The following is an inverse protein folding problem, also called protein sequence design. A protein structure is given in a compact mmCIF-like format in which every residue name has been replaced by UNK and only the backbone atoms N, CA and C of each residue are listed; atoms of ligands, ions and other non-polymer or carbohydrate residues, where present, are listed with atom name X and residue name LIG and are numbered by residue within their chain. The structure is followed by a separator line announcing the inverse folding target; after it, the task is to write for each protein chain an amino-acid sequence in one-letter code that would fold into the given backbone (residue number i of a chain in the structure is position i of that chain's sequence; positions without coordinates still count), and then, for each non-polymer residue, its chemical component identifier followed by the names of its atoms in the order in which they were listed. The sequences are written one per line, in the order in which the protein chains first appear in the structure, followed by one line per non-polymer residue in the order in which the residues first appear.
data_IF_812133632688
#
_entry.id   IF_812133632688
#
_cell.length_a   1.000
_cell.length_b   1.000
_cell.length_c   1.000
_cell.angle_alpha   90.00
_cell.angle_beta   90.00
_cell.angle_gamma   90.00
#
_symmetry.space_group_name_H-M   'P 1'
#
loop_
_entity.id
_entity.type
_entity.pdbx_description
1 polymer ?
#
# COMPACT_ATOMS: atom_id res chain seq x y z
N UNK A 1 17.10 5.81 -21.25
CA UNK A 1 17.72 4.67 -21.75
C UNK A 1 16.96 3.82 -21.70
N UNK A 2 16.77 2.69 -22.65
CA UNK A 2 15.09 2.01 -22.80
C UNK A 2 15.70 0.43 -22.25
N UNK A 3 14.36 -0.49 -21.94
CA UNK A 3 14.36 -1.38 -21.73
C UNK A 3 15.41 -2.76 -21.12
N UNK A 4 15.15 -2.96 -20.16
CA UNK A 4 15.93 -4.33 -19.38
C UNK A 4 15.83 -5.37 -19.57
N UNK A 5 15.65 -5.84 -20.43
CA UNK A 5 15.51 -7.71 -20.30
C UNK A 5 16.82 -8.29 -19.57
N UNK A 6 16.38 -8.32 -18.13
CA UNK A 6 16.86 -9.58 -17.69
C UNK A 6 17.89 -9.14 -16.64
N UNK A 7 18.52 -8.69 -15.53
CA UNK A 7 19.97 -8.74 -14.88
C UNK A 7 19.60 -8.24 -13.54
N UNK A 8 21.10 -8.52 -12.80
CA UNK A 8 20.95 -7.70 -11.44
C UNK A 8 21.81 -6.26 -11.65
N UNK A 9 21.18 -5.17 -10.69
CA UNK A 9 21.84 -3.95 -10.46
C UNK A 9 22.44 -3.79 -9.33
N UNK A 10 23.00 -3.20 -9.24
CA UNK A 10 23.81 -3.50 -7.46
C UNK A 10 23.11 -1.72 -7.29
N UNK A 11 23.44 -0.93 -7.36
CA UNK A 11 23.06 0.29 -7.20
C UNK A 11 22.76 1.45 -8.47
N UNK A 12 21.72 2.38 -8.40
CA UNK A 12 21.19 3.26 -9.20
C UNK A 12 20.98 4.23 -8.59
N UNK A 13 21.98 5.63 -9.05
CA UNK A 13 21.69 6.86 -8.14
C UNK A 13 20.61 8.02 -8.94
N UNK A 14 20.66 8.43 -10.01
CA UNK A 14 19.72 9.36 -10.93
C UNK A 14 19.36 8.36 -12.15
N UNK A 15 18.21 8.14 -12.69
CA UNK A 15 17.84 8.32 -14.19
C UNK A 15 16.15 8.09 -14.12
N UNK A 16 15.72 8.28 -15.50
CA UNK A 16 14.51 7.55 -16.01
C UNK A 16 14.87 6.09 -16.61
N UNK A 17 14.27 5.28 -16.39
CA UNK A 17 14.06 4.36 -17.23
C UNK A 17 13.06 3.94 -17.93
N UNK A 18 12.75 3.49 -18.70
CA UNK A 18 11.25 3.22 -19.89
C UNK A 18 10.58 2.26 -18.85
N UNK A 19 10.92 1.29 -19.23
CA UNK A 19 10.59 -0.56 -19.10
C UNK A 19 11.28 -1.31 -18.14
N UNK A 20 11.40 -2.02 -17.27
CA UNK A 20 11.85 -3.10 -17.01
C UNK A 20 11.02 -4.34 -16.51
N UNK A 21 11.34 -5.14 -17.14
CA UNK A 21 10.31 -6.49 -17.24
C UNK A 21 11.01 -7.76 -16.44
N UNK A 22 12.29 -7.58 -16.05
CA UNK A 22 12.49 -8.79 -15.41
C UNK A 22 13.84 -8.13 -14.50
N UNK A 23 14.24 -8.37 -13.36
CA UNK A 23 15.48 -7.99 -12.78
C UNK A 23 15.63 -8.22 -11.08
N UNK A 24 16.49 -8.09 -11.03
CA UNK A 24 17.03 -7.75 -9.09
C UNK A 24 17.84 -6.46 -9.15
N UNK A 25 17.54 -5.81 -8.47
CA UNK A 25 17.93 -4.27 -8.05
C UNK A 25 18.16 -4.45 -6.64
N UNK A 26 19.05 -3.82 -6.23
CA UNK A 26 19.42 -3.53 -4.75
C UNK A 26 19.16 -2.16 -3.97
N UNK A 27 19.63 -1.42 -4.58
CA UNK A 27 19.47 0.07 -4.41
C UNK A 27 18.60 0.91 -5.76
N UNK A 28 18.15 1.80 -5.74
CA UNK A 28 17.28 2.77 -6.78
C UNK A 28 17.27 4.52 -5.72
N UNK A 29 18.14 5.39 -6.12
CA UNK A 29 17.93 6.88 -5.55
C UNK A 29 17.77 7.40 -6.73
N UNK A 30 16.25 8.54 -6.87
CA UNK A 30 15.62 9.31 -7.54
C UNK A 30 15.66 8.25 -9.37
N UNK A 31 14.76 8.12 -9.20
CA UNK A 31 14.18 7.46 -10.28
C UNK A 31 12.64 7.54 -11.03
N UNK A 32 12.46 7.76 -11.97
CA UNK A 32 11.34 7.59 -12.45
C UNK A 32 10.88 6.69 -13.40
N UNK A 33 10.27 5.35 -13.30
CA UNK A 33 9.91 4.18 -14.30
C UNK A 33 8.44 4.03 -14.46
N UNK A 34 8.08 4.58 -15.76
CA UNK A 34 6.56 4.45 -15.97
C UNK A 34 5.96 2.80 -15.80
N UNK A 35 6.64 1.81 -16.21
CA UNK A 35 6.49 0.59 -15.72
C UNK A 35 7.52 -0.66 -15.62
N UNK A 36 6.48 -1.38 -14.69
CA UNK A 36 7.97 -2.23 -13.72
C UNK A 36 7.54 -3.62 -13.69
N UNK A 37 7.82 -4.95 -14.30
CA UNK A 37 7.13 -5.70 -14.39
C UNK A 37 8.03 -7.21 -13.64
N UNK A 38 7.97 -8.14 -12.88
CA UNK A 38 8.89 -9.30 -12.11
C UNK A 38 10.38 -9.14 -11.84
N UNK A 39 9.72 -7.59 -11.00
CA UNK A 39 11.43 -6.92 -10.48
C UNK A 39 11.36 -7.34 -8.89
N UNK A 40 12.07 -8.04 -8.10
CA UNK A 40 12.79 -8.34 -7.03
C UNK A 40 13.82 -6.48 -6.53
N UNK A 41 13.42 -5.91 -5.83
CA UNK A 41 14.15 -4.30 -5.25
C UNK A 41 13.94 -4.20 -3.93
N UNK A 42 15.54 -4.43 -3.05
CA UNK A 42 15.48 -4.03 -2.00
C UNK A 42 15.14 -2.89 -1.74
N UNK A 43 15.78 -1.75 -1.95
CA UNK A 43 15.32 -0.20 -1.43
C UNK A 43 15.12 0.84 -2.71
N UNK A 44 13.94 1.90 -2.64
CA UNK A 44 14.14 2.45 -3.57
C UNK A 44 13.68 4.47 -2.73
N UNK A 45 14.54 5.29 -2.92
CA UNK A 45 14.39 6.20 -2.14
C UNK A 45 14.20 7.46 -3.46
N UNK A 46 13.06 7.72 -3.29
CA UNK A 46 12.45 8.89 -4.05
C UNK A 46 12.17 8.82 -5.32
N UNK A 47 11.17 8.63 -6.21
CA UNK A 47 11.24 7.54 -7.14
C UNK A 47 9.36 8.03 -7.20
N UNK A 48 9.03 8.16 -8.86
CA UNK A 48 7.64 7.80 -9.48
C UNK A 48 7.95 6.85 -9.98
N UNK A 49 6.68 5.80 -9.86
CA UNK A 49 6.70 5.10 -10.85
C UNK A 49 4.70 4.94 -11.22
N UNK A 50 4.65 4.50 -12.16
CA UNK A 50 3.17 4.79 -12.60
C UNK A 50 2.58 3.30 -12.82
N UNK A 51 2.98 2.02 -13.13
CA UNK A 51 2.62 0.76 -13.31
C UNK A 51 3.31 -0.71 -12.49
N UNK A 52 3.31 -1.08 -11.63
CA UNK A 52 4.09 -1.99 -10.91
C UNK A 52 3.50 -3.53 -10.94
N UNK A 53 3.45 -4.45 -12.17
CA UNK A 53 2.91 -5.62 -12.40
C UNK A 53 3.94 -6.92 -11.52
N UNK A 54 3.69 -7.50 -10.81
CA UNK A 54 4.20 -8.68 -10.44
C UNK A 54 5.80 -8.82 -9.40
N UNK A 55 5.74 -7.82 -8.50
CA UNK A 55 7.17 -8.20 -7.97
C UNK A 55 7.40 -7.76 -6.18
N UNK A 56 8.19 -7.84 -5.81
CA UNK A 56 8.75 -7.21 -3.98
C UNK A 56 9.73 -6.49 -3.80
N UNK A 57 9.13 -5.42 -2.76
CA UNK A 57 9.94 -4.60 -2.69
C UNK A 57 10.00 -4.90 -1.12
N UNK A 58 11.42 -4.44 -0.83
CA UNK A 58 11.80 -4.38 0.89
C UNK A 58 11.67 -3.22 1.41
N UNK A 59 12.05 -2.22 0.89
CA UNK A 59 11.76 -0.75 1.26
C UNK A 59 11.74 0.41 0.33
N UNK A 60 10.40 0.97 0.60
CA UNK A 60 9.92 2.10 -0.51
C UNK A 60 10.26 3.40 0.67
N UNK A 61 10.56 4.22 0.44
CA UNK A 61 11.02 5.38 0.75
C UNK A 61 10.66 6.70 -0.17
N UNK A 62 9.68 7.38 0.43
CA UNK A 62 9.32 9.39 -0.45
C UNK A 62 9.14 8.73 -1.98
N UNK A 63 8.63 7.85 -2.53
CA UNK A 63 8.23 7.46 -3.25
C UNK A 63 6.45 7.17 -3.87
N UNK A 64 6.23 7.82 -5.28
CA UNK A 64 4.52 7.52 -5.99
C UNK A 64 4.85 6.75 -6.47
N UNK A 65 3.90 5.64 -6.79
CA UNK A 65 3.11 4.21 -7.11
C UNK A 65 1.39 5.07 -7.86
N UNK A 66 1.69 4.88 -8.96
CA UNK A 66 0.49 5.20 -9.70
C UNK A 66 -0.51 3.74 -9.24
N UNK A 67 -0.41 2.76 -9.83
CA UNK A 67 -0.97 1.04 -10.51
C UNK A 67 -0.22 -0.20 -9.38
N UNK A 68 -0.36 -0.76 -8.86
CA UNK A 68 0.30 -1.95 -8.24
C UNK A 68 -0.86 -3.24 -8.49
N UNK A 69 0.01 -4.51 -9.32
CA UNK A 69 -0.81 -5.86 -9.44
C UNK A 69 0.10 -6.67 -8.74
N UNK A 70 -0.63 -7.44 -8.31
CA UNK A 70 0.26 -8.75 -7.39
C UNK A 70 2.02 -8.04 -6.86
N UNK A 71 1.64 -7.31 -6.11
CA UNK A 71 3.69 -6.90 -5.36
C UNK A 71 3.03 -7.42 -3.90
N UNK A 72 3.98 -7.37 -3.67
CA UNK A 72 4.63 -7.53 -2.05
C UNK A 72 5.66 -6.38 -1.78
N UNK A 73 4.93 -5.22 -1.11
CA UNK A 73 6.16 -4.36 -0.55
C UNK A 73 6.35 -4.71 1.21
N UNK A 74 7.60 -4.82 1.80
CA UNK A 74 7.80 -4.87 3.11
C UNK A 74 7.47 -3.84 4.40
N UNK A 75 8.46 -2.54 3.54
CA UNK A 75 7.99 -1.29 4.28
C UNK A 75 7.92 0.00 3.34
N UNK A 76 7.46 0.86 3.95
CA UNK A 76 6.44 2.06 3.13
C UNK A 76 6.95 3.13 3.98
N UNK A 77 7.58 3.96 3.71
CA UNK A 77 8.11 5.25 4.30
C UNK A 77 7.04 6.61 3.64
N UNK A 78 6.66 7.26 3.96
CA UNK A 78 6.15 8.09 3.19
C UNK A 78 5.44 8.05 2.29
N UNK A 79 5.32 6.82 1.37
CA UNK A 79 4.77 6.53 -0.15
C UNK A 79 3.26 6.97 -0.06
N UNK A 80 3.52 7.26 -1.68
CA UNK A 80 1.62 7.05 -1.91
C UNK A 80 1.63 6.40 -2.93
N UNK A 81 0.50 5.92 -2.91
CA UNK A 81 0.18 4.37 -3.59
C UNK A 81 -1.83 4.83 -4.32
N UNK A 82 -1.37 4.80 -5.75
CA UNK A 82 -2.73 5.23 -6.17
C UNK A 82 -3.59 3.84 -5.87
N UNK A 83 -3.67 3.14 -6.93
CA UNK A 83 -4.12 1.65 -6.98
C UNK A 83 -3.24 0.00 -6.55
N UNK A 84 -4.14 -0.37 -5.98
CA UNK A 84 -3.29 -1.71 -5.41
C UNK A 84 -4.70 -3.04 -5.09
N UNK A 85 -4.13 -3.61 -6.11
CA UNK A 85 -4.51 -5.12 -6.65
C UNK A 85 -3.68 -6.20 -6.15
N UNK A 86 -4.57 -7.32 -5.92
CA UNK A 86 -3.78 -8.43 -5.12
C UNK A 86 -1.92 -8.24 -4.52
N UNK A 87 -2.43 -7.56 -3.94
CA UNK A 87 -0.55 -6.92 -3.15
C UNK A 87 -1.07 -6.94 -1.51
N UNK A 88 0.43 -6.96 -1.03
CA UNK A 88 0.74 -7.33 0.29
C UNK A 88 1.24 -6.43 0.66
N UNK A 89 1.02 -6.04 1.79
CA UNK A 89 1.99 -5.10 2.37
C UNK A 89 2.11 -4.55 3.91
N UNK A 90 3.77 -5.17 4.09
CA UNK A 90 3.98 -5.35 5.70
C UNK A 90 3.47 -4.17 6.59
N UNK A 91 4.77 -3.27 6.38
CA UNK A 91 4.76 -1.95 7.10
C UNK A 91 4.27 -0.83 6.37
N UNK A 92 3.28 0.14 6.86
CA UNK A 92 3.48 1.84 6.66
C UNK A 92 3.68 2.36 7.32
N UNK A 93 4.58 3.57 7.08
CA UNK A 93 4.71 4.81 7.97
C UNK A 93 4.18 6.22 6.96
N UNK A 94 3.05 6.98 7.68
CA UNK A 94 3.03 8.11 7.19
C UNK A 94 2.54 8.33 5.32
N UNK A 95 2.15 6.66 5.23
CA UNK A 95 1.87 7.04 3.73
C UNK A 95 0.32 7.57 3.50
N UNK A 96 0.61 8.83 2.47
CA UNK A 96 -0.80 9.05 2.01
C UNK A 96 -1.36 8.09 0.80
N UNK A 97 -2.04 7.04 0.77
CA UNK A 97 -2.93 6.77 -0.41
C UNK A 97 -3.45 7.54 -1.01
N UNK A 98 -3.39 7.94 -2.21
CA UNK A 98 -3.90 8.64 -3.13
C UNK A 98 -5.62 9.17 -2.88
N UNK A 99 -5.87 10.27 -3.16
CA UNK A 99 -7.10 10.52 -2.57
C UNK A 99 -8.39 10.00 -3.20
N UNK A 100 -7.78 9.00 -4.70
CA UNK A 100 -9.02 8.60 -4.96
C UNK A 100 -8.61 7.02 -5.59
N UNK A 101 -7.73 6.86 -4.13
CA UNK A 101 -7.01 5.20 -4.45
C UNK A 101 -8.01 3.91 -4.20
N UNK A 102 -7.70 3.23 -5.02
CA UNK A 102 -8.99 1.82 -4.51
C UNK A 102 -7.59 0.63 -3.97
N UNK A 103 -8.64 0.06 -3.30
CA UNK A 103 -7.33 -1.34 -2.71
C UNK A 103 -7.92 -2.54 -3.11
N UNK A 104 -7.56 -3.34 -3.61
CA UNK A 104 -8.95 -4.38 -4.46
C UNK A 104 -7.96 -5.87 -4.09
N UNK A 105 -8.83 -6.86 -3.24
CA UNK A 105 -7.95 -8.08 -2.78
C UNK A 105 -6.38 -8.02 -2.21
N UNK A 106 -6.62 -6.92 -1.07
CA UNK A 106 -5.19 -6.11 -0.32
C UNK A 106 -4.92 -7.03 0.97
N UNK A 107 -3.93 -7.07 1.39
CA UNK A 107 -3.16 -7.34 2.75
C UNK A 107 -2.58 -6.53 3.13
N UNK A 108 -2.64 -5.83 4.85
CA UNK A 108 -1.49 -4.81 5.52
C UNK A 108 -1.88 -5.21 6.65
N UNK A 109 -0.49 -5.26 6.84
CA UNK A 109 0.04 -5.62 8.21
C UNK A 109 -0.40 -4.80 9.63
N UNK A 110 0.95 -3.32 9.03
CA UNK A 110 0.63 -1.99 10.37
C UNK A 110 0.09 -0.87 9.18
N UNK A 111 -0.22 -0.25 9.63
CA UNK A 111 -0.39 1.03 9.21
C UNK A 111 -0.13 2.00 10.28
N UNK A 112 0.70 3.04 10.35
CA UNK A 112 0.47 4.36 11.29
C UNK A 112 0.69 4.90 10.35
N UNK A 113 -0.14 6.75 10.70
CA UNK A 113 -0.55 7.33 9.89
C UNK A 113 -1.25 7.67 8.41
N UNK A 114 -2.37 6.75 8.27
CA UNK A 114 -2.52 6.96 6.95
C UNK A 114 -4.02 7.01 6.67
N UNK A 115 -4.11 7.80 5.31
CA UNK A 115 -5.73 8.12 4.74
C UNK A 115 -5.89 6.51 3.83
N UNK A 116 -7.06 6.28 3.87
CA UNK A 116 -7.22 4.68 2.78
C UNK A 116 -8.46 5.18 2.34
N UNK A 117 -8.92 5.68 1.28
CA UNK A 117 -10.03 5.83 0.62
C UNK A 117 -11.28 4.65 0.13
N UNK A 118 -11.14 3.99 -0.52
CA UNK A 118 -11.92 2.79 -0.70
C UNK A 118 -11.16 1.55 -0.83
N UNK A 119 -11.69 0.49 0.16
CA UNK A 119 -11.07 -0.74 0.37
C UNK A 119 -12.29 -1.83 0.21
N UNK A 120 -11.89 -2.61 -0.95
CA UNK A 120 -12.64 -3.55 -1.23
C UNK A 120 -12.38 -5.31 -1.06
N UNK A 121 -12.54 -6.36 -0.43
CA UNK A 121 -11.86 -7.61 0.00
C UNK A 121 -10.69 -7.21 0.68
N UNK A 122 -10.23 -6.43 1.95
CA UNK A 122 -9.20 -6.06 2.33
C UNK A 122 -8.97 -6.55 3.75
N UNK A 123 -7.44 -7.02 3.90
CA UNK A 123 -6.89 -7.53 5.30
C UNK A 123 -6.28 -6.84 6.06
N UNK A 124 -7.27 -5.76 7.29
CA UNK A 124 -5.79 -5.23 7.87
C UNK A 124 -4.95 -5.81 9.47
N UNK A 125 -3.94 -6.14 9.81
CA UNK A 125 -3.86 -5.97 10.92
C UNK A 125 -4.07 -4.63 12.26
N UNK A 126 -3.35 -4.39 12.32
CA UNK A 126 -3.22 -2.76 12.84
C UNK A 126 -3.17 -1.67 12.32
N UNK A 127 -4.04 -0.59 12.93
CA UNK A 127 -4.00 0.61 12.19
C UNK A 127 -3.90 1.39 13.25
N UNK A 128 -2.77 2.51 13.39
CA UNK A 128 -2.96 3.42 14.34
C UNK A 128 -2.70 5.27 13.34
N UNK A 129 -4.03 6.00 14.16
CA UNK A 129 -4.15 7.19 13.18
C UNK A 129 -4.85 7.07 11.59
N UNK A 130 -5.49 6.34 11.61
CA UNK A 130 -6.13 5.69 10.17
C UNK A 130 -7.58 6.67 9.74
N UNK A 131 -7.60 7.34 8.53
CA UNK A 131 -8.75 7.39 8.23
C UNK A 131 -9.24 6.43 7.17
N UNK A 132 -10.95 6.32 6.76
CA UNK A 132 -10.91 5.21 6.37
C UNK A 132 -12.28 5.18 5.85
N UNK A 133 -12.64 6.11 4.65
CA UNK A 133 -14.13 6.52 4.18
C UNK A 133 -15.02 5.46 4.24
N UNK A 134 -14.45 4.47 3.08
CA UNK A 134 -15.21 3.42 2.47
C UNK A 134 -14.97 2.03 2.29
N UNK A 135 -15.12 0.93 3.14
CA UNK A 135 -14.74 -0.31 3.46
C UNK A 135 -16.04 -1.27 2.93
N UNK A 136 -15.66 -2.25 2.41
CA UNK A 136 -16.29 -3.39 1.39
C UNK A 136 -15.91 -4.67 1.35
N UNK A 137 -16.50 -5.82 2.50
CA UNK A 137 -15.57 -6.62 2.47
C UNK A 137 -14.42 -7.36 3.11
N UNK A 138 -14.39 -6.30 4.22
CA UNK A 138 -12.99 -5.59 4.66
C UNK A 138 -12.11 -6.58 5.94
N UNK A 139 -11.36 -7.06 6.70
CA UNK A 139 -11.12 -6.93 8.00
C UNK A 139 -10.37 -6.47 8.91
N UNK A 140 -10.48 -5.81 9.55
CA UNK A 140 -9.49 -5.28 10.79
C UNK A 140 -9.20 -5.62 11.95
N UNK A 141 -8.23 -5.87 12.31
CA UNK A 141 -7.56 -6.58 13.59
C UNK A 141 -7.94 -5.84 14.63
N UNK A 142 -6.96 -4.47 14.73
CA UNK A 142 -7.01 -3.16 15.78
C UNK A 142 -6.83 -2.10 15.32
N UNK A 143 -7.46 -1.40 15.99
CA UNK A 143 -7.64 0.14 15.35
C UNK A 143 -7.35 0.95 16.78
N UNK A 144 -6.00 1.77 16.45
CA UNK A 144 -6.44 3.02 17.66
C UNK A 144 -6.42 4.15 16.75
N UNK A 145 -7.30 5.35 17.00
CA UNK A 145 -7.79 6.78 16.83
C UNK A 145 -7.93 6.79 15.54
N UNK A 146 -8.90 5.85 14.86
CA UNK A 146 -9.37 5.38 13.66
C UNK A 146 -10.54 6.33 13.09
N UNK A 147 -10.88 7.25 12.29
CA UNK A 147 -11.77 7.39 11.72
C UNK A 147 -12.72 6.69 10.32
N UNK A 148 -13.98 6.23 10.48
CA UNK A 148 -14.31 5.46 9.91
C UNK A 148 -15.92 5.97 9.16
N UNK A 149 -16.24 5.60 7.97
CA UNK A 149 -17.49 6.57 7.69
C UNK A 149 -18.28 5.73 6.93
N UNK A 150 -18.15 4.35 5.68
CA UNK A 150 -19.09 3.85 5.58
C UNK A 150 -18.65 2.14 5.42
N UNK A 151 -19.04 1.66 5.77
CA UNK A 151 -18.42 0.22 5.84
C UNK A 151 -19.85 -1.00 5.39
N UNK A 152 -19.60 -1.59 4.36
CA UNK A 152 -20.79 -3.34 4.55
C UNK A 152 -19.53 -4.09 4.31
N UNK A 153 -20.56 -5.29 5.51
CA UNK A 153 -19.73 -6.81 5.62
C UNK A 153 -18.52 -6.39 5.62
N UNK A 154 -17.88 -5.44 6.73
CA UNK A 154 -16.89 -5.46 7.80
C UNK A 154 -16.81 -6.03 9.48
N UNK A 155 -15.55 -6.98 9.33
CA UNK A 155 -15.38 -7.22 10.59
C UNK A 155 -14.35 -6.54 11.29
N UNK A 156 -14.75 -6.09 12.36
CA UNK A 156 -13.10 -5.55 13.41
C UNK A 156 -13.53 -5.91 14.60
N UNK A 157 -11.80 -6.39 14.96
CA UNK A 157 -11.70 -6.83 16.39
C UNK A 157 -11.60 -5.78 17.06
N UNK A 158 -10.83 -5.04 18.18
CA UNK A 158 -10.81 -3.54 18.62
C UNK A 158 -10.64 -2.86 18.41
N UNK A 159 -11.12 -1.61 18.78
CA UNK A 159 -10.89 -0.24 18.18
C UNK A 159 -11.03 0.40 19.55
N UNK A 160 -10.06 1.09 19.62
CA UNK A 160 -9.78 2.35 21.13
C UNK A 160 -9.77 4.34 20.38
N UNK A 161 -10.45 4.94 20.38
CA UNK A 161 -10.78 5.96 20.37
C UNK A 161 -10.90 6.50 19.12
N UNK A 162 -11.97 5.33 18.39
CA UNK A 162 -12.48 5.20 16.54
C UNK A 162 -13.71 5.61 16.83
N UNK A 163 -13.66 6.89 15.29
CA UNK A 163 -15.09 7.50 15.34
C UNK A 163 -15.72 6.66 14.15
N UNK A 164 -16.80 5.81 14.81
CA UNK A 164 -17.38 5.63 13.12
C UNK A 164 -18.68 5.56 13.16
N UNK A 165 -19.02 5.25 11.69
CA UNK A 165 -20.37 6.48 10.64
C UNK A 165 -21.18 4.91 9.97
N UNK A 166 -21.74 5.10 9.52
CA UNK A 166 -22.89 4.25 8.86
C UNK A 166 -22.89 2.77 8.28
N UNK A 167 -22.98 1.65 8.42
CA UNK A 167 -22.62 0.64 8.21
C UNK A 167 -23.81 -0.48 8.64
N UNK A 168 -24.00 -1.73 7.40
CA UNK A 168 -24.37 -3.10 7.35
C UNK A 168 -23.42 -3.98 7.73
N UNK A 169 -23.62 -4.54 8.94
CA UNK A 169 -23.14 -5.60 9.92
C UNK A 169 -21.70 -6.20 8.91
N UNK A 170 -21.10 -6.86 10.75
CA UNK A 170 -19.88 -7.76 11.01
C UNK A 170 -19.62 -7.42 11.79
N UNK A 171 -19.26 -8.64 12.59
CA UNK A 171 -18.91 -8.74 14.22
C UNK A 171 -17.85 -7.97 14.66
N UNK A 172 -17.88 -6.98 15.54
CA UNK A 172 -16.51 -6.41 16.09
C UNK A 172 -16.87 -5.89 17.71
N UNK A 173 -16.42 -6.39 18.78
CA UNK A 173 -16.58 -5.95 19.97
C UNK A 173 -16.79 -4.39 19.79
N UNK A 174 -17.75 -3.58 20.31
CA UNK A 174 -18.03 -1.92 19.65
C UNK A 174 -17.22 -1.97 21.87
N UNK A 175 -15.62 -1.26 21.21
CA UNK A 175 -15.29 -0.17 22.55
C UNK A 175 -15.74 1.26 21.86
N UNK A 176 -16.97 1.04 23.08
CA UNK A 176 -17.56 2.38 23.35
C UNK A 176 -18.36 3.46 23.10
N UNK A 177 -19.01 3.65 22.37
CA UNK A 177 -19.98 4.86 22.06
C UNK A 177 -19.54 6.08 22.69
#
# INVERSE_FOLDING_TARGET
MGLRDNGTIGQWNYGTMELCDCGTMEQWDYATIPQWDYVTMGQWNYGTMELWDNGTMRQWDYATMGLCDNATIGLCDNGTIGQWEYATMGLCDNGTRGTRGQWDYATMGLCDNGTMPQWDYVTMGLCDNGTMPQWDYATMGLCDNGTMSLWDYATMGLCDNATMGLGEMGLGDNGTM
#
